data_IF_666309077608
#
_entry.id   IF_666309077608
#
_cell.length_a   1.000
_cell.length_b   1.000
_cell.length_c   1.000
_cell.angle_alpha   90.00
_cell.angle_beta   90.00
_cell.angle_gamma   90.00
#
_symmetry.space_group_name_H-M   'P 1'
#
loop_
_entity.id
_entity.type
_entity.pdbx_description
1 polymer ?
#
# COMPACT_ATOMS: atom_id res chain seq x y z
N UNK A 1 23.52 1.13 4.97
CA UNK A 1 23.56 2.37 5.77
C UNK A 1 21.42 2.83 5.41
N UNK A 2 20.69 2.65 6.41
CA UNK A 2 19.73 3.03 6.14
C UNK A 2 19.39 4.71 5.73
N UNK A 3 18.53 4.98 4.60
CA UNK A 3 18.41 5.99 4.52
C UNK A 3 18.01 7.36 5.69
N UNK A 4 19.11 8.03 6.01
CA UNK A 4 18.79 9.35 6.69
C UNK A 4 18.72 10.89 5.86
N UNK A 5 17.37 11.64 6.08
CA UNK A 5 16.77 12.45 5.57
C UNK A 5 15.74 12.10 4.47
N UNK A 6 15.93 12.82 3.47
CA UNK A 6 14.01 12.57 2.69
C UNK A 6 14.60 11.63 2.03
N UNK A 7 13.81 10.87 1.94
CA UNK A 7 13.87 9.45 0.95
C UNK A 7 13.78 9.54 -0.37
N UNK A 8 14.23 8.51 -0.97
CA UNK A 8 14.02 8.93 -2.80
C UNK A 8 12.75 7.82 -2.95
N UNK A 9 11.97 8.05 -3.10
CA UNK A 9 10.65 7.28 -3.65
C UNK A 9 11.02 6.21 -4.74
N UNK A 10 12.21 6.91 -5.80
CA UNK A 10 12.41 5.61 -6.47
C UNK A 10 13.14 4.66 -5.60
N UNK A 11 13.70 4.60 -4.57
CA UNK A 11 14.33 3.25 -4.08
C UNK A 11 13.27 2.54 -3.34
N UNK A 12 11.81 3.01 -3.05
CA UNK A 12 10.39 2.56 -2.55
C UNK A 12 9.83 1.47 -3.66
N UNK A 13 9.49 0.62 -3.00
CA UNK A 13 8.48 -0.40 -3.86
C UNK A 13 7.55 -1.38 -2.83
N UNK A 14 6.63 -1.69 -3.76
CA UNK A 14 5.44 -2.17 -3.14
C UNK A 14 6.05 -4.24 -3.12
N UNK A 15 5.61 -4.60 -2.84
CA UNK A 15 6.31 -5.82 -2.56
C UNK A 15 4.75 -6.60 -1.91
N UNK A 16 4.62 -8.13 -2.59
CA UNK A 16 3.92 -8.89 -2.52
C UNK A 16 4.39 -10.21 -1.63
N UNK A 17 4.52 -10.38 -0.60
CA UNK A 17 5.44 -10.96 0.15
C UNK A 17 7.06 -10.86 -0.15
N UNK A 18 7.78 -11.64 -1.27
CA UNK A 18 8.59 -11.56 -1.64
C UNK A 18 8.60 -11.26 -3.05
N UNK A 19 7.57 -10.46 -4.10
CA UNK A 19 7.66 -10.70 -5.21
C UNK A 19 7.45 -9.15 -5.02
N UNK A 20 9.01 -8.28 -5.68
CA UNK A 20 8.49 -6.94 -6.28
C UNK A 20 6.83 -6.82 -7.62
N UNK A 21 6.40 -6.11 -6.95
CA UNK A 21 5.52 -5.17 -8.48
C UNK A 21 6.10 -4.30 -9.14
N UNK A 22 7.02 -5.02 -10.30
CA UNK A 22 7.82 -4.71 -10.94
C UNK A 22 7.32 -3.56 -11.66
N UNK A 23 7.74 -2.64 -12.18
CA UNK A 23 8.11 -1.41 -13.15
C UNK A 23 7.19 -0.23 -12.44
N UNK A 24 6.68 -0.54 -11.00
CA UNK A 24 6.20 0.52 -10.05
C UNK A 24 6.70 2.16 -10.54
N UNK A 25 5.90 2.95 -10.87
CA UNK A 25 6.00 4.23 -11.36
C UNK A 25 5.79 5.16 -9.60
N UNK A 26 5.19 4.46 -9.12
CA UNK A 26 5.19 5.05 -7.88
C UNK A 26 3.87 4.09 -6.81
N UNK A 27 4.11 4.31 -5.68
CA UNK A 27 3.79 3.80 -4.48
C UNK A 27 3.40 4.72 -3.26
N UNK A 28 2.15 4.60 -2.93
CA UNK A 28 1.18 5.37 -1.66
C UNK A 28 1.12 4.72 -0.56
N UNK A 29 1.14 4.81 0.00
CA UNK A 29 0.52 4.49 1.38
C UNK A 29 -0.26 5.71 2.21
N UNK A 30 -1.40 4.84 2.92
CA UNK A 30 -2.57 6.22 3.39
C UNK A 30 -3.23 5.11 4.83
N UNK A 31 -2.91 6.03 5.75
CA UNK A 31 -3.36 5.24 7.08
C UNK A 31 -3.99 6.32 7.63
N UNK A 32 -5.64 6.06 8.02
CA UNK A 32 -6.59 6.61 8.16
C UNK A 32 -6.89 6.27 10.07
N UNK A 33 -6.85 7.26 10.68
CA UNK A 33 -7.68 6.55 12.18
C UNK A 33 -8.90 7.61 11.85
N UNK A 34 -10.00 6.64 12.26
CA UNK A 34 -11.27 6.79 12.81
C UNK A 34 -11.88 7.06 14.25
N UNK A 35 -11.46 8.27 14.54
CA UNK A 35 -11.48 8.25 16.56
C UNK A 35 -12.82 8.31 16.35
N UNK A 36 -13.58 7.77 17.79
CA UNK A 36 -15.32 7.85 18.00
C UNK A 36 -15.31 8.92 19.09
N UNK A 37 -16.15 9.89 18.70
CA UNK A 37 -16.89 10.79 19.30
C UNK A 37 -17.38 10.49 20.66
N UNK A 38 -17.22 10.64 21.67
CA UNK A 38 -17.72 10.38 23.19
C UNK A 38 -17.64 11.45 23.97
N UNK A 39 -18.27 12.99 23.71
CA UNK A 39 -18.58 13.97 24.29
C UNK A 39 -20.00 13.67 24.93
N UNK A 40 -19.83 14.19 26.24
CA UNK A 40 -20.58 13.97 27.26
C UNK A 40 -21.07 15.39 27.65
N UNK A 41 -22.23 15.93 28.55
CA UNK A 41 -22.68 16.86 28.69
C UNK A 41 -21.20 17.51 29.59
N UNK A 42 -20.71 17.61 30.17
CA UNK A 42 -19.11 17.63 31.21
C UNK A 42 -18.62 18.47 30.08
N UNK A 43 -18.71 17.88 29.03
CA UNK A 43 -17.24 17.99 28.25
C UNK A 43 -16.86 19.29 27.57
N UNK A 44 -17.53 20.72 27.56
CA UNK A 44 -17.48 22.31 27.23
C UNK A 44 -18.12 22.08 26.09
N UNK A 45 -17.11 23.33 25.37
CA UNK A 45 -17.24 23.54 23.90
C UNK A 45 -16.12 22.22 22.87
N UNK A 46 -15.79 21.83 23.60
CA UNK A 46 -14.31 20.82 22.92
C UNK A 46 -14.92 19.34 22.59
N UNK A 47 -14.44 18.72 21.52
CA UNK A 47 -15.32 17.31 21.36
C UNK A 47 -14.43 16.37 21.81
N UNK A 48 -14.93 15.41 23.29
CA UNK A 48 -13.69 14.16 23.47
C UNK A 48 -14.04 13.10 22.55
N UNK A 49 -12.40 12.69 21.73
CA UNK A 49 -12.17 11.60 21.42
C UNK A 49 -11.70 10.47 21.63
N UNK A 50 -12.47 9.25 21.47
CA UNK A 50 -11.60 7.95 21.80
C UNK A 50 -11.08 7.52 20.62
N UNK A 51 -10.04 6.34 20.90
CA UNK A 51 -9.70 5.75 19.68
C UNK A 51 -10.60 4.58 19.17
N UNK A 52 -10.82 4.93 17.62
CA UNK A 52 -11.87 4.37 16.49
C UNK A 52 -10.72 3.06 15.79
N UNK A 53 -11.31 3.09 15.01
CA UNK A 53 -10.63 2.49 14.08
C UNK A 53 -9.82 2.90 13.21
N UNK A 54 -8.58 2.07 12.82
CA UNK A 54 -7.45 2.62 12.15
C UNK A 54 -7.76 1.76 10.88
N UNK A 55 -7.75 2.73 9.38
CA UNK A 55 -7.91 1.95 7.82
C UNK A 55 -6.79 2.38 7.23
N UNK A 56 -6.30 1.74 6.37
CA UNK A 56 -5.02 1.81 6.08
C UNK A 56 -4.96 1.24 4.59
N UNK A 57 -4.63 2.04 3.66
CA UNK A 57 -4.32 1.33 2.36
C UNK A 57 -2.94 1.66 1.29
N UNK A 58 -3.06 0.71 0.08
CA UNK A 58 -1.78 1.02 -0.37
C UNK A 58 -2.05 0.68 -1.56
N UNK A 59 -1.54 1.70 -2.34
CA UNK A 59 -1.78 2.13 -4.10
C UNK A 59 -0.52 2.43 -4.34
N UNK A 60 -0.49 1.66 -6.02
CA UNK A 60 0.80 1.93 -6.79
C UNK A 60 0.18 1.61 -8.34
N UNK A 61 0.95 2.72 -8.77
CA UNK A 61 1.27 2.79 -10.45
C UNK A 61 2.46 2.00 -11.30
N UNK A 62 2.23 1.52 -12.28
CA UNK A 62 3.61 0.95 -13.09
C UNK A 62 3.12 0.97 -15.03
N UNK A 63 4.51 0.39 -15.21
CA UNK A 63 4.32 0.13 -16.63
C UNK A 63 3.60 -1.29 -16.61
N UNK A 64 2.88 -1.70 -17.12
CA UNK A 64 2.48 -3.52 -17.61
C UNK A 64 3.20 -3.86 -19.17
N UNK A 65 3.67 -4.78 -18.22
CA UNK A 65 4.65 -5.89 -19.04
C UNK A 65 4.36 -6.88 -18.23
N UNK A 66 4.36 -7.89 -19.60
CA UNK A 66 3.98 -9.27 -20.00
C UNK A 66 5.50 -10.43 -18.83
N UNK A 67 5.93 -9.79 -18.98
CA UNK A 67 7.97 -10.52 -19.06
C UNK A 67 7.91 -10.41 -17.45
N UNK A 68 7.64 -9.31 -16.76
CA UNK A 68 7.99 -9.26 -14.94
C UNK A 68 7.23 -9.84 -14.50
N UNK A 69 5.97 -10.63 -14.50
CA UNK A 69 5.13 -11.34 -12.97
C UNK A 69 4.45 -10.38 -12.60
N UNK A 70 4.78 -9.25 -12.49
CA UNK A 70 3.85 -8.44 -10.85
C UNK A 70 2.56 -8.20 -11.57
N UNK A 71 2.15 -7.29 -12.66
CA UNK A 71 0.95 -7.43 -13.34
C UNK A 71 0.10 -8.65 -13.53
N UNK A 72 0.61 -9.96 -14.07
CA UNK A 72 -0.19 -11.43 -13.89
C UNK A 72 -0.69 -11.85 -12.07
N UNK A 73 0.14 -11.37 -11.63
CA UNK A 73 0.22 -11.82 -10.37
C UNK A 73 -0.96 -11.00 -9.58
N UNK A 74 -1.26 -9.82 -9.71
CA UNK A 74 -1.72 -8.79 -9.28
C UNK A 74 -3.04 -9.40 -10.14
N UNK A 75 -3.64 -9.90 -11.52
CA UNK A 75 -4.84 -10.15 -11.93
C UNK A 75 -5.14 -11.26 -11.36
N UNK A 76 -4.49 -12.31 -11.42
CA UNK A 76 -4.72 -13.49 -10.64
C UNK A 76 -4.96 -13.40 -9.31
N UNK A 77 -4.63 -12.68 -8.48
CA UNK A 77 -4.66 -12.21 -6.93
C UNK A 77 -6.18 -11.60 -6.63
N UNK A 78 -6.32 -10.87 -7.87
CA UNK A 78 -7.85 -10.19 -7.43
C UNK A 78 -9.06 -11.52 -8.00
N UNK A 79 -9.00 -12.01 -9.10
CA UNK A 79 -9.91 -13.17 -9.26
C UNK A 79 -9.84 -14.21 -8.12
N UNK A 80 -9.14 -14.68 -7.66
CA UNK A 80 -9.14 -15.29 -6.69
C UNK A 80 -9.16 -15.01 -5.01
N UNK A 81 -9.57 -13.97 -5.14
CA UNK A 81 -9.80 -13.26 -4.11
C UNK A 81 -8.56 -13.58 -2.92
N UNK A 82 -7.24 -13.41 -3.18
CA UNK A 82 -6.12 -14.14 -2.28
C UNK A 82 -6.12 -12.76 -1.45
N UNK A 83 -5.39 -13.30 -0.39
CA UNK A 83 -4.96 -12.48 0.70
C UNK A 83 -3.75 -12.84 0.58
N UNK A 84 -3.02 -11.14 0.38
CA UNK A 84 -1.93 -11.03 0.07
C UNK A 84 -1.29 -10.16 0.81
N UNK A 85 0.08 -10.88 2.07
CA UNK A 85 0.87 -10.00 2.75
C UNK A 85 1.64 -8.41 1.86
N UNK A 86 1.56 -7.38 1.73
CA UNK A 86 1.91 -6.34 1.10
C UNK A 86 2.87 -5.91 1.79
N UNK A 87 4.05 -5.72 1.43
CA UNK A 87 5.36 -4.60 2.18
C UNK A 87 5.37 -3.67 1.17
N UNK A 88 6.09 -2.36 2.18
CA UNK A 88 6.46 -0.98 1.02
C UNK A 88 7.87 -1.35 2.19
N UNK A 89 8.59 -1.64 1.19
CA UNK A 89 9.95 -1.00 1.49
C UNK A 89 11.44 -0.86 0.56
N UNK A 90 12.35 0.05 1.02
CA UNK A 90 13.23 0.19 0.34
C UNK A 90 14.20 -1.04 -0.21
N UNK A 91 14.72 -1.09 -1.19
CA UNK A 91 15.92 -2.38 -1.31
C UNK A 91 17.40 -1.68 0.17
N UNK A 92 16.99 -1.12 0.69
CA UNK A 92 18.32 -0.05 1.37
C UNK A 92 18.11 -1.34 2.72
N UNK A 93 19.66 -1.61 3.57
CA UNK A 93 19.17 -2.27 4.74
C UNK A 93 19.21 -1.40 5.67
N UNK A 94 18.48 -1.50 6.89
CA UNK A 94 17.87 -0.41 7.79
C UNK A 94 16.57 0.44 7.71
N UNK A 95 16.23 0.17 6.32
CA UNK A 95 15.09 1.43 6.02
C UNK A 95 13.88 0.57 6.65
N UNK A 96 12.69 1.56 7.43
CA UNK A 96 11.54 0.73 7.76
C UNK A 96 10.66 0.13 6.52
N UNK A 97 10.24 -0.99 6.75
CA UNK A 97 9.34 -1.92 6.10
C UNK A 97 8.26 -2.07 6.89
N UNK A 98 6.84 -1.40 6.06
CA UNK A 98 6.03 -1.40 6.30
C UNK A 98 4.70 -2.26 5.32
N UNK A 99 4.28 -3.25 6.51
CA UNK A 99 3.51 -4.84 6.26
C UNK A 99 2.60 -5.14 6.63
N UNK A 100 1.74 -5.65 5.88
CA UNK A 100 0.10 -5.70 6.58
C UNK A 100 -0.64 -6.74 5.59
N UNK A 101 -1.44 -7.19 6.05
CA UNK A 101 -2.23 -8.15 5.09
C UNK A 101 -3.20 -7.38 4.50
N UNK A 102 -3.63 -7.11 3.09
CA UNK A 102 -4.70 -6.85 2.49
C UNK A 102 -5.31 -7.55 1.18
N UNK A 103 -6.26 -7.81 1.06
CA UNK A 103 -7.70 -7.89 -0.36
C UNK A 103 -6.82 -6.50 -1.63
N UNK A 104 -6.38 -6.74 -2.48
CA UNK A 104 -6.36 -6.24 -3.84
C UNK A 104 -7.61 -5.73 -3.93
N UNK A 105 -8.46 -4.55 -3.63
CA UNK A 105 -9.72 -4.14 -4.57
C UNK A 105 -10.30 -3.70 -5.43
N UNK A 106 -8.63 -2.76 -6.36
CA UNK A 106 -9.08 -2.31 -7.93
C UNK A 106 -7.80 -3.20 -8.21
N UNK A 107 -7.78 -3.28 -9.44
CA UNK A 107 -6.55 -3.46 -10.81
C UNK A 107 -7.44 -3.01 -12.03
N UNK A 108 -6.58 -2.28 -12.73
CA UNK A 108 -7.15 -0.99 -13.72
C UNK A 108 -5.94 -1.33 -14.63
N UNK A 109 -5.94 -1.45 -15.67
CA UNK A 109 -5.04 -1.68 -17.22
C UNK A 109 -5.33 -1.17 -18.02
N UNK A 110 -4.65 -0.02 -18.54
CA UNK A 110 -4.89 0.87 -19.83
C UNK A 110 -3.72 0.48 -20.91
N UNK A 111 -4.41 0.05 -21.79
CA UNK A 111 -3.46 -0.44 -23.37
C UNK A 111 -3.96 0.36 -24.39
N UNK A 112 -3.60 1.74 -24.24
CA UNK A 112 -3.57 3.06 -25.45
C UNK A 112 -2.94 2.35 -26.85
N UNK A 113 -3.53 3.24 -27.66
CA UNK A 113 -3.14 2.56 -29.28
C UNK A 113 -2.21 3.85 -29.30
N UNK A 114 -0.65 2.96 -29.89
CA UNK A 114 0.62 3.92 -29.71
C UNK A 114 1.39 4.30 -28.65
N UNK A 115 0.86 4.04 -27.44
CA UNK A 115 1.54 3.87 -26.17
C UNK A 115 2.12 3.24 -24.89
N UNK A 116 2.79 3.17 -23.99
CA UNK A 116 3.06 2.43 -23.21
C UNK A 116 2.19 2.29 -22.22
N UNK A 117 1.83 0.51 -22.35
CA UNK A 117 0.72 0.45 -21.20
C UNK A 117 1.20 0.49 -20.19
N UNK A 118 0.38 0.71 -19.19
CA UNK A 118 -0.03 0.86 -17.77
C UNK A 118 -0.85 0.28 -16.45
N UNK A 119 -0.79 0.12 -15.64
CA UNK A 119 -1.18 -0.41 -14.86
C UNK A 119 -1.74 0.33 -13.60
N UNK A 120 -2.24 0.19 -12.56
CA UNK A 120 -2.65 0.78 -11.01
C UNK A 120 -3.45 -0.10 -10.95
N UNK A 121 -2.72 -0.22 -9.17
CA UNK A 121 -3.70 -1.14 -8.21
C UNK A 121 -3.93 -0.41 -6.76
N UNK A 122 -4.85 -1.03 -6.31
CA UNK A 122 -5.41 -0.86 -5.18
C UNK A 122 -5.55 -1.74 -3.89
N UNK A 123 -4.78 -1.82 -3.00
CA UNK A 123 -5.14 -2.85 -1.67
C UNK A 123 -5.82 -2.32 -0.75
N UNK A 124 -6.48 -2.68 -0.41
CA UNK A 124 -7.53 -2.04 1.33
C UNK A 124 -6.86 -3.17 2.29
N UNK A 125 -6.54 -2.63 3.09
CA UNK A 125 -5.60 -3.51 4.79
C UNK A 125 -6.87 -4.04 5.23
N UNK A 126 -6.37 -5.17 5.65
CA UNK A 126 -7.49 -5.70 6.66
C UNK A 126 -6.42 -6.08 7.78
N UNK A 127 -6.35 -6.02 9.05
CA UNK A 127 -5.67 -6.31 10.36
C UNK A 127 -4.77 -5.58 10.74
N UNK A 128 -3.83 -5.09 11.86
CA UNK A 128 -3.13 -4.42 12.04
C UNK A 128 -1.73 -4.25 11.08
N UNK A 129 -1.71 -3.15 10.67
CA UNK A 129 -0.26 -2.46 9.69
C UNK A 129 0.99 -2.69 10.75
N UNK A 130 2.28 -3.71 10.38
CA UNK A 130 2.76 -3.73 11.11
C UNK A 130 4.73 -3.02 10.55
N UNK A 131 4.96 -1.99 11.51
CA UNK A 131 6.53 -1.29 10.82
C UNK A 131 7.36 -2.50 11.71
N UNK A 132 8.19 -3.06 10.81
CA UNK A 132 9.60 -3.26 11.23
C UNK A 132 10.65 -2.72 10.34
N UNK A 133 11.84 -2.89 10.81
CA UNK A 133 12.75 -2.40 10.04
C UNK A 133 13.75 -3.83 9.13
N UNK A 134 14.04 -3.16 8.04
CA UNK A 134 14.84 -4.42 7.25
C UNK A 134 16.44 -4.16 7.87
#
# INVERSE_FOLDING_TARGET
MATTGVVNGALMGVYLGTTLVALGTGCKLSIKHKPREASNKDAGAFASKLEGQIDWSISGSGYFDFGTGGAQTLITGILARTLYTVHIKSNVTGDKDYSGSAYLSSFDADFPDQESSTYSFSFDGTGTLSVAST
#
